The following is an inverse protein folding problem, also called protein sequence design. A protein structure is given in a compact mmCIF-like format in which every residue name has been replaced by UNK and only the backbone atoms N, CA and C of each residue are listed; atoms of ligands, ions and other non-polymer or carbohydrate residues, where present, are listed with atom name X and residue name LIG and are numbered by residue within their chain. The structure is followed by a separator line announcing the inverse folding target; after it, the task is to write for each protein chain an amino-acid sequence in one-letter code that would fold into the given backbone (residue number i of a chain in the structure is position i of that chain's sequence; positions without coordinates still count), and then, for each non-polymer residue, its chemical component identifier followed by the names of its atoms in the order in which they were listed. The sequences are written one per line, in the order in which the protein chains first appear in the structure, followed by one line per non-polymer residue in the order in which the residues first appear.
data_IF_001482290318
#
_entry.id   IF_001482290318
#
_cell.length_a   1.000
_cell.length_b   1.000
_cell.length_c   1.000
_cell.angle_alpha   90.00
_cell.angle_beta   90.00
_cell.angle_gamma   90.00
#
_symmetry.space_group_name_H-M   'P 1'
#
loop_
_entity.id
_entity.type
_entity.pdbx_description
1 polymer ?
#
# COMPACT_ATOMS: atom_id res chain seq x y z
N UNK A 1 -10.61 -14.49 9.06
CA UNK A 1 -11.28 -15.13 9.66
C UNK A 1 -10.93 -16.63 9.21
N UNK A 2 -10.47 -17.10 7.72
CA UNK A 2 -9.46 -17.83 7.82
C UNK A 2 -8.33 -18.20 7.85
N UNK A 3 -7.51 -17.49 9.11
CA UNK A 3 -6.67 -18.15 9.63
C UNK A 3 -6.96 -19.56 10.17
N UNK A 4 -5.44 -20.06 10.20
CA UNK A 4 -5.12 -21.78 11.01
C UNK A 4 -4.90 -21.25 12.29
N UNK A 5 -4.20 -20.17 12.59
CA UNK A 5 -3.98 -19.87 14.40
C UNK A 5 -5.16 -19.66 14.94
N UNK A 6 -5.45 -20.01 16.30
CA UNK A 6 -6.17 -18.86 17.35
C UNK A 6 -5.82 -17.44 17.25
N UNK A 7 -4.69 -17.60 17.69
CA UNK A 7 -3.94 -16.12 18.18
C UNK A 7 -2.63 -16.21 17.43
N UNK A 8 -2.30 -14.85 16.90
CA UNK A 8 -1.08 -14.07 16.27
C UNK A 8 -0.40 -13.06 16.88
N UNK A 9 1.16 -12.61 17.30
CA UNK A 9 1.36 -11.17 17.23
C UNK A 9 2.46 -11.48 16.25
N UNK A 10 3.04 -10.34 16.04
CA UNK A 10 4.00 -10.05 14.64
C UNK A 10 4.63 -9.02 15.47
N UNK A 11 5.94 -8.46 14.97
CA UNK A 11 6.69 -7.40 14.76
C UNK A 11 7.77 -7.17 14.44
N UNK A 12 7.56 -6.49 13.04
CA UNK A 12 8.09 -5.94 11.86
C UNK A 12 9.04 -4.76 12.02
N UNK A 13 10.41 -4.86 11.50
CA UNK A 13 11.35 -3.62 12.02
C UNK A 13 11.87 -3.46 10.45
N UNK A 14 12.00 -2.29 10.29
CA UNK A 14 12.49 -1.61 8.73
C UNK A 14 13.31 -0.78 8.94
N UNK A 15 14.47 -1.18 8.72
CA UNK A 15 15.58 0.24 8.82
C UNK A 15 15.65 0.77 7.06
N UNK A 16 15.04 2.26 7.26
CA UNK A 16 14.65 3.11 5.84
C UNK A 16 15.38 4.05 5.71
N UNK A 17 16.04 3.97 4.35
CA UNK A 17 17.31 5.11 4.09
C UNK A 17 18.76 4.58 4.42
N UNK A 18 19.09 3.52 4.40
CA UNK A 18 20.06 3.08 5.26
C UNK A 18 21.12 3.79 4.76
N UNK A 19 21.44 3.75 3.61
CA UNK A 19 22.66 4.17 2.66
C UNK A 19 22.72 5.98 3.11
N UNK A 20 22.22 6.82 3.58
CA UNK A 20 21.97 7.71 3.73
C UNK A 20 21.45 8.23 5.33
N UNK A 21 21.08 7.58 5.97
CA UNK A 21 21.06 7.97 7.70
C UNK A 21 20.89 6.30 8.04
N UNK A 22 21.05 6.35 9.81
CA UNK A 22 20.64 5.45 10.78
C UNK A 22 19.60 5.53 11.30
N UNK A 23 18.73 6.48 11.66
CA UNK A 23 18.15 7.03 12.39
C UNK A 23 16.59 6.32 11.95
N UNK A 24 16.52 6.60 10.78
CA UNK A 24 14.85 6.23 10.02
C UNK A 24 14.53 4.85 10.01
N UNK A 25 13.35 4.93 10.79
CA UNK A 25 12.92 3.51 11.06
C UNK A 25 11.53 3.26 10.86
N UNK A 26 10.65 2.17 10.43
CA UNK A 26 9.33 1.60 10.45
C UNK A 26 9.40 0.75 11.61
N UNK A 27 8.62 0.64 12.52
CA UNK A 27 8.37 -0.66 13.30
C UNK A 27 6.89 -0.80 13.15
N UNK A 28 6.57 -2.24 13.09
CA UNK A 28 4.90 -2.66 13.04
C UNK A 28 4.84 -3.68 14.06
N UNK A 29 3.92 -3.55 14.75
CA UNK A 29 3.45 -4.48 15.71
C UNK A 29 1.64 -4.80 15.09
N UNK A 30 1.62 -5.82 14.96
CA UNK A 30 0.07 -6.68 15.08
C UNK A 30 -0.22 -7.74 15.42
N UNK A 31 -1.14 -7.86 15.72
CA UNK A 31 -1.95 -9.19 16.30
C UNK A 31 -3.32 -9.56 15.81
N UNK A 32 -3.73 -10.48 15.72
CA UNK A 32 -5.26 -11.16 15.79
C UNK A 32 -5.45 -11.70 16.89
N UNK A 33 -6.63 -12.40 17.63
CA UNK A 33 -7.38 -13.11 18.14
C UNK A 33 -8.83 -14.02 17.41
N UNK A 34 -8.65 -15.34 17.43
CA UNK A 34 -10.09 -16.09 16.46
C UNK A 34 -11.07 -16.22 17.92
N UNK A 35 -11.77 -15.44 18.43
CA UNK A 35 -13.41 -15.58 19.26
C UNK A 35 -13.73 -16.81 18.66
N UNK A 36 -14.10 -17.20 17.67
CA UNK A 36 -14.87 -18.66 17.33
C UNK A 36 -14.57 -18.66 15.67
N UNK A 37 -15.18 -19.62 15.26
CA UNK A 37 -15.02 -20.59 13.60
C UNK A 37 -15.55 -19.38 12.51
N UNK A 38 -16.40 -18.16 13.11
CA UNK A 38 -16.41 -17.20 12.84
C UNK A 38 -16.19 -15.98 12.57
N UNK A 39 -15.92 -15.08 13.78
CA UNK A 39 -15.34 -13.97 14.59
C UNK A 39 -13.98 -14.06 14.70
N UNK A 40 -13.77 -13.02 13.94
CA UNK A 40 -12.18 -12.49 14.49
C UNK A 40 -11.75 -11.31 14.96
N UNK A 41 -11.03 -10.94 15.44
CA UNK A 41 -10.76 -9.43 16.17
C UNK A 41 -8.74 -9.08 15.78
N UNK A 42 -8.48 -8.08 15.59
CA UNK A 42 -7.21 -7.82 15.21
C UNK A 42 -6.95 -6.50 15.65
N UNK A 43 -6.05 -6.06 15.44
CA UNK A 43 -5.46 -4.55 15.62
C UNK A 43 -3.71 -4.57 15.36
N UNK A 44 -3.70 -3.38 15.11
CA UNK A 44 -2.23 -3.32 15.22
C UNK A 44 -1.61 -1.26 15.08
N UNK A 45 -0.42 -1.48 15.57
CA UNK A 45 0.64 -0.20 15.90
C UNK A 45 1.79 0.15 14.47
N UNK A 46 1.64 0.69 14.14
CA UNK A 46 2.59 1.20 12.73
C UNK A 46 3.02 2.73 13.75
N UNK A 47 4.71 3.03 13.93
CA UNK A 47 5.72 3.71 14.35
C UNK A 47 6.53 3.84 13.34
N UNK A 48 6.63 5.51 12.34
CA UNK A 48 7.22 6.03 11.66
C UNK A 48 8.80 6.71 12.26
N UNK A 49 9.58 6.22 12.69
CA UNK A 49 10.36 7.60 12.67
C UNK A 49 11.79 8.42 11.69
N UNK A 50 10.98 9.69 11.57
CA UNK A 50 12.06 9.61 10.43
C UNK A 50 13.56 10.42 10.87
N UNK A 51 13.99 10.28 11.78
CA UNK A 51 15.20 10.47 12.57
C UNK A 51 15.39 12.01 13.23
N UNK A 52 16.29 12.13 13.14
CA UNK A 52 16.31 13.38 13.85
C UNK A 52 16.83 14.96 12.53
N UNK A 53 16.34 15.67 12.61
CA UNK A 53 16.11 16.95 11.79
C UNK A 53 16.69 18.43 12.62
N UNK A 54 17.56 18.87 12.27
CA UNK A 54 18.04 20.11 12.96
C UNK A 54 17.68 21.13 11.60
N UNK A 55 16.48 21.73 12.26
CA UNK A 55 16.07 22.95 11.61
C UNK A 55 17.08 24.77 11.85
N UNK A 56 17.35 25.00 10.83
CA UNK A 56 18.05 26.30 10.71
C UNK A 56 16.88 27.19 10.24
N UNK A 57 17.72 28.63 10.40
CA UNK A 57 17.13 29.62 9.64
C UNK A 57 18.18 30.11 8.04
N UNK A 58 17.02 31.02 7.78
CA UNK A 58 18.11 31.44 6.18
C UNK A 58 19.11 31.43 6.12
N UNK A 59 19.87 32.15 7.00
CA UNK A 59 21.14 32.39 7.34
C UNK A 59 22.53 31.16 8.19
N UNK A 60 21.17 30.12 8.10
CA UNK A 60 22.09 28.68 8.64
C UNK A 60 22.20 28.18 10.04
N UNK A 61 21.72 29.54 10.78
CA UNK A 61 21.90 29.48 12.15
C UNK A 61 20.61 28.19 12.58
N UNK A 62 21.08 27.21 13.90
CA UNK A 62 20.40 26.66 14.17
C UNK A 62 18.85 26.37 15.21
N UNK A 63 18.08 26.29 14.60
CA UNK A 63 16.66 27.06 15.29
C UNK A 63 16.33 25.93 16.80
N UNK A 64 16.68 24.78 16.22
CA UNK A 64 16.41 23.73 17.22
C UNK A 64 16.59 22.37 16.27
N UNK A 65 16.68 21.50 17.21
CA UNK A 65 16.82 19.52 16.72
C UNK A 65 15.21 19.23 17.33
N UNK A 66 14.98 18.23 15.93
CA UNK A 66 13.39 17.77 16.24
C UNK A 66 13.57 16.30 15.73
N UNK A 67 13.05 15.17 16.63
CA UNK A 67 12.07 14.22 15.74
C UNK A 67 11.13 13.86 15.05
N UNK A 68 10.33 14.24 13.61
CA UNK A 68 9.62 13.68 13.19
C UNK A 68 8.97 13.02 13.12
N UNK A 69 7.74 12.31 13.63
CA UNK A 69 7.45 10.87 14.04
C UNK A 69 6.29 10.86 13.23
N UNK A 70 5.51 9.64 12.66
CA UNK A 70 4.17 9.44 12.24
C UNK A 70 3.38 8.02 12.97
N UNK A 71 2.67 7.77 13.71
CA UNK A 71 1.78 6.71 13.86
C UNK A 71 0.66 6.31 12.98
N UNK A 72 0.23 5.51 12.98
CA UNK A 72 -1.18 4.92 12.79
C UNK A 72 -1.45 3.39 13.89
N UNK A 73 -2.81 3.32 14.11
CA UNK A 73 -3.27 2.91 15.16
C UNK A 73 -4.42 1.99 14.50
N UNK A 74 -4.61 0.82 14.54
CA UNK A 74 -5.42 0.48 13.67
C UNK A 74 -6.50 -0.72 14.40
N UNK A 75 -7.71 -0.69 14.45
CA UNK A 75 -8.35 -1.67 14.76
C UNK A 75 -9.22 -2.55 14.01
N UNK A 76 -9.51 -3.92 13.97
CA UNK A 76 -10.09 -4.78 12.81
C UNK A 76 -10.90 -6.01 13.52
N UNK A 77 -11.91 -5.98 12.99
CA UNK A 77 -13.26 -7.47 12.54
C UNK A 77 -13.16 -8.07 11.27
N UNK A 78 -12.85 -9.39 11.56
CA UNK A 78 -13.27 -10.40 10.49
C UNK A 78 -14.62 -10.77 10.73
N UNK A 79 -15.48 -11.20 9.81
CA UNK A 79 -16.68 -12.14 9.86
C UNK A 79 -16.50 -13.40 8.53
N UNK A 80 -16.79 -14.88 9.13
CA UNK A 80 -16.94 -15.26 8.20
C UNK A 80 -18.53 -15.55 7.76
N UNK A 81 -19.20 -15.21 6.76
CA UNK A 81 -20.13 -14.85 6.09
C UNK A 81 -20.99 -15.97 5.51
N UNK A 82 -19.90 -17.02 5.10
CA UNK A 82 -20.28 -18.18 4.35
C UNK A 82 -19.05 -19.50 4.24
N UNK A 83 -18.86 -20.69 4.67
CA UNK A 83 -17.77 -21.87 3.82
C UNK A 83 -17.04 -21.28 3.86
N UNK A 84 -17.55 -20.23 2.20
CA UNK A 84 -16.05 -20.01 1.80
C UNK A 84 -15.64 -18.80 1.78
N UNK A 85 -16.50 -17.91 1.88
CA UNK A 85 -16.87 -16.29 2.03
C UNK A 85 -16.54 -15.67 3.36
N UNK A 86 -15.90 -14.36 3.67
CA UNK A 86 -15.06 -13.66 4.86
C UNK A 86 -15.35 -12.09 4.56
N UNK A 87 -16.11 -11.35 5.02
CA UNK A 87 -15.35 -9.79 5.67
C UNK A 87 -14.73 -9.53 6.31
N UNK A 88 -14.17 -8.40 6.06
CA UNK A 88 -13.20 -7.66 7.04
C UNK A 88 -14.03 -6.23 6.89
N UNK A 89 -13.58 -5.91 8.03
CA UNK A 89 -14.06 -4.22 8.25
C UNK A 89 -12.25 -3.14 9.16
N UNK A 90 -11.88 -2.92 9.23
CA UNK A 90 -10.85 -1.96 9.73
C UNK A 90 -11.18 -0.10 9.96
N UNK A 91 -10.98 0.16 11.75
CA UNK A 91 -11.56 1.34 12.06
C UNK A 91 -9.51 2.09 11.88
N UNK A 92 -8.93 2.88 11.63
CA UNK A 92 -7.75 3.32 11.50
C UNK A 92 -7.99 4.92 11.77
N UNK A 93 -6.65 5.32 12.70
CA UNK A 93 -5.85 6.68 13.37
C UNK A 93 -4.78 6.36 13.01
N UNK A 94 -4.64 7.73 12.56
CA UNK A 94 -3.10 8.22 12.03
C UNK A 94 -2.76 9.83 12.48
N UNK A 95 -1.69 9.85 12.93
CA UNK A 95 -1.10 10.92 13.56
C UNK A 95 0.41 11.32 12.69
N UNK A 96 0.34 12.30 11.88
CA UNK A 96 1.60 12.90 11.13
C UNK A 96 2.27 13.93 11.90
N UNK A 97 3.17 14.43 12.79
CA UNK A 97 3.70 14.92 12.90
C UNK A 97 5.58 15.39 12.12
N UNK A 98 5.52 16.20 10.74
CA UNK A 98 6.41 15.85 10.16
C UNK A 98 7.38 17.61 10.40
N UNK A 99 6.91 18.35 11.13
CA UNK A 99 7.29 19.81 11.40
C UNK A 99 7.16 20.76 12.78
N UNK A 100 7.16 19.45 13.80
CA UNK A 100 6.76 19.80 14.91
C UNK A 100 6.22 20.93 15.60
N UNK A 101 5.66 21.74 14.81
CA UNK A 101 4.46 22.66 14.72
C UNK A 101 5.50 23.99 14.49
N UNK A 102 6.20 23.90 13.78
CA UNK A 102 7.25 25.05 12.98
C UNK A 102 6.22 26.00 12.51
N UNK A 103 6.35 27.60 12.62
CA UNK A 103 6.33 28.62 11.60
C UNK A 103 7.70 27.96 10.16
N UNK A 104 6.87 28.45 9.42
CA UNK A 104 7.54 28.26 7.94
C UNK A 104 7.16 29.43 7.06
N UNK A 105 7.76 30.70 6.71
CA UNK A 105 7.22 31.87 5.45
C UNK A 105 6.44 32.31 6.79
N UNK A 106 5.83 32.45 7.34
CA UNK A 106 4.79 33.28 8.04
C UNK A 106 3.90 32.18 8.33
N UNK A 107 3.45 31.08 8.11
CA UNK A 107 2.67 30.09 7.59
C UNK A 107 2.54 28.81 9.22
N UNK A 108 1.63 29.24 9.99
CA UNK A 108 1.92 27.62 11.07
C UNK A 108 1.84 26.52 10.26
N UNK A 109 2.56 25.45 10.56
CA UNK A 109 2.40 24.54 10.47
C UNK A 109 1.53 23.35 11.59
N UNK A 110 0.87 22.59 11.54
CA UNK A 110 0.41 21.83 12.03
C UNK A 110 0.74 20.34 11.65
N UNK A 111 0.62 19.27 12.98
CA UNK A 111 0.31 17.86 12.55
C UNK A 111 -1.09 17.54 11.55
N UNK A 112 -0.56 16.36 10.84
CA UNK A 112 -1.77 15.81 10.34
C UNK A 112 -2.32 14.80 10.97
N UNK A 113 -3.78 14.92 10.45
CA UNK A 113 -4.89 13.71 11.74
C UNK A 113 -6.17 13.29 11.05
N UNK A 114 -5.86 11.63 10.86
CA UNK A 114 -6.47 11.09 9.83
C UNK A 114 -7.18 10.57 10.54
N UNK A 115 -8.48 10.27 10.30
CA UNK A 115 -9.53 8.84 10.51
C UNK A 115 -10.06 8.11 9.07
N UNK A 116 -9.85 6.81 9.01
CA UNK A 116 -9.57 6.45 7.93
C UNK A 116 -10.45 5.03 8.07
N UNK A 117 -10.89 3.97 7.22
CA UNK A 117 -11.82 2.67 7.08
C UNK A 117 -11.36 2.07 5.95
N UNK A 118 -11.54 0.60 6.31
CA UNK A 118 -10.71 -0.14 4.93
C UNK A 118 -12.13 -1.59 5.32
N UNK A 119 -12.27 -1.80 4.01
CA UNK A 119 -13.91 -2.68 4.00
C UNK A 119 -12.79 -4.09 3.03
N UNK A 120 -12.97 -5.45 3.34
CA UNK A 120 -12.20 -6.59 2.66
C UNK A 120 -13.56 -7.46 2.58
N UNK A 121 -13.39 -8.15 1.13
CA UNK A 121 -14.39 -9.30 1.02
C UNK A 121 -13.06 -10.57 0.56
N UNK A 122 -13.17 -11.49 0.89
CA UNK A 122 -12.21 -12.70 0.95
C UNK A 122 -13.44 -14.26 0.34
N UNK A 123 -12.71 -15.20 -1.01
CA UNK A 123 -13.16 -16.21 -1.12
C UNK A 123 -12.22 -16.64 -0.88
N UNK A 124 -11.86 -18.13 -0.08
CA UNK A 124 -11.57 -18.98 -0.05
C UNK A 124 -11.87 -20.58 -0.69
N UNK A 125 -11.32 -21.14 -1.27
CA UNK A 125 -11.53 -22.45 -1.65
C UNK A 125 -10.30 -23.47 -1.23
N UNK A 126 -10.55 -24.33 -0.30
CA UNK A 126 -9.77 -24.95 0.64
C UNK A 126 -9.39 -26.79 -0.69
N UNK A 127 -10.58 -26.60 -1.22
CA UNK A 127 -10.92 -27.80 -2.52
C UNK A 127 -10.97 -27.25 -3.67
N UNK A 128 -10.05 -26.77 -4.29
CA UNK A 128 -9.85 -25.97 -5.58
C UNK A 128 -8.44 -27.16 -6.10
N UNK A 129 -8.36 -27.08 -7.55
CA UNK A 129 -7.44 -28.10 -8.17
C UNK A 129 -7.17 -26.84 -9.57
N UNK A 130 -5.77 -27.16 -10.02
CA UNK A 130 -5.30 -27.07 -11.37
C UNK A 130 -5.12 -28.23 -12.02
N UNK A 131 -5.60 -28.47 -13.08
CA UNK A 131 -5.45 -29.43 -14.00
C UNK A 131 -5.39 -30.76 -12.83
N UNK A 132 -4.40 -31.66 -12.36
CA UNK A 132 -4.66 -32.84 -11.20
C UNK A 132 -3.72 -32.62 -9.93
N UNK A 133 -3.61 -31.22 -9.83
CA UNK A 133 -2.55 -31.21 -9.11
C UNK A 133 -3.92 -29.93 -7.58
N UNK A 134 -4.10 -30.77 -6.65
CA UNK A 134 -4.84 -29.86 -4.98
C UNK A 134 -4.36 -28.80 -4.78
N UNK A 135 -5.14 -27.93 -4.09
CA UNK A 135 -4.39 -27.02 -3.81
C UNK A 135 -5.68 -25.94 -2.86
N UNK A 136 -5.71 -24.63 -2.87
CA UNK A 136 -6.03 -23.56 -2.23
C UNK A 136 -6.57 -22.13 -3.13
N UNK A 137 -7.40 -22.20 -4.06
CA UNK A 137 -7.61 -20.85 -4.11
C UNK A 137 -8.22 -19.64 -3.34
N UNK A 138 -7.59 -18.55 -3.58
CA UNK A 138 -8.00 -17.72 -2.77
C UNK A 138 -8.00 -16.22 -3.53
N UNK A 139 -9.19 -15.54 -3.44
CA UNK A 139 -9.72 -14.46 -4.19
C UNK A 139 -9.82 -13.25 -3.43
N UNK A 140 -9.54 -11.80 -2.73
CA UNK A 140 -10.19 -10.71 -2.56
C UNK A 140 -9.86 -9.71 -2.83
N UNK A 141 -10.89 -9.16 -2.50
CA UNK A 141 -10.65 -7.24 -3.29
C UNK A 141 -10.71 -6.69 -1.45
N UNK A 142 -10.05 -5.68 -1.62
CA UNK A 142 -10.11 -4.30 -0.30
C UNK A 142 -9.76 -2.80 -1.20
N UNK A 143 -11.02 -2.15 -0.27
CA UNK A 143 -11.23 -0.92 -0.20
C UNK A 143 -10.20 -0.32 0.86
N UNK A 144 -8.93 0.35 0.92
CA UNK A 144 -8.47 0.86 1.79
C UNK A 144 -8.66 2.39 1.89
N UNK A 145 -8.19 2.66 3.16
CA UNK A 145 -7.93 4.37 3.55
C UNK A 145 -8.95 5.09 2.91
N UNK A 146 -10.51 4.68 3.07
CA UNK A 146 -11.53 5.19 3.06
C UNK A 146 -11.66 6.12 4.08
N UNK A 147 -11.03 7.64 4.19
CA UNK A 147 -10.66 8.45 5.58
C UNK A 147 -10.71 10.19 4.72
N UNK A 148 -10.66 10.84 5.69
CA UNK A 148 -10.50 12.15 5.77
C UNK A 148 -9.62 12.77 4.62
N UNK A 149 -9.69 13.97 3.91
CA UNK A 149 -8.55 14.73 3.35
C UNK A 149 -7.67 15.41 4.92
N UNK A 150 -6.35 15.41 4.05
CA UNK A 150 -5.13 15.95 5.47
C UNK A 150 -4.64 16.80 5.06
N UNK A 151 -4.00 18.24 5.61
CA UNK A 151 -3.51 19.44 5.57
C UNK A 151 -2.06 19.75 6.70
N UNK A 152 -1.31 20.14 6.62
CA UNK A 152 -0.23 20.26 7.60
C UNK A 152 -0.01 21.42 7.45
N UNK A 153 -0.73 22.43 7.15
CA UNK A 153 -0.61 24.01 7.33
C UNK A 153 -1.65 24.57 7.69
N UNK A 154 -1.96 25.62 7.98
CA UNK A 154 -3.58 26.43 7.85
C UNK A 154 -4.25 27.00 7.07
N UNK A 155 -2.71 27.26 5.52
CA UNK A 155 -3.37 28.13 4.79
C UNK A 155 -3.29 27.03 3.36
N UNK A 156 -2.80 25.68 3.66
CA UNK A 156 -2.75 24.55 2.16
C UNK A 156 -4.39 24.31 2.68
N UNK A 157 -4.51 23.84 1.19
CA UNK A 157 -5.86 22.75 1.06
C UNK A 157 -5.61 21.45 1.50
N UNK A 158 -6.37 20.90 1.65
CA UNK A 158 -6.73 19.11 2.13
C UNK A 158 -6.16 18.79 0.99
N UNK A 159 -5.37 17.56 0.95
CA UNK A 159 -5.55 16.64 -0.24
C UNK A 159 -5.95 15.30 0.33
N UNK A 160 -5.65 14.39 -0.45
CA UNK A 160 -6.62 13.05 -0.22
C UNK A 160 -5.41 12.43 0.23
N UNK A 161 -5.78 11.33 1.29
CA UNK A 161 -5.05 10.24 1.40
C UNK A 161 -4.86 8.97 0.77
N UNK A 162 -3.88 8.22 0.73
CA UNK A 162 -3.85 7.25 -0.72
C UNK A 162 -5.10 6.35 -0.29
N UNK A 163 -5.72 6.72 -1.13
CA UNK A 163 -7.63 5.69 -0.79
C UNK A 163 -6.96 4.62 -2.01
N UNK A 164 -7.10 3.70 -1.82
CA UNK A 164 -6.92 2.42 -3.09
C UNK A 164 -7.73 0.95 -3.26
N UNK A 165 -8.12 0.66 -3.68
CA UNK A 165 -8.60 -0.45 -4.44
C UNK A 165 -7.69 -1.73 -5.12
N UNK A 166 -7.87 -2.98 -4.41
CA UNK A 166 -7.03 -3.73 -4.61
C UNK A 166 -7.93 -4.99 -5.15
N UNK A 167 -7.13 -5.71 -5.92
CA UNK A 167 -7.84 -7.15 -5.90
C UNK A 167 -7.03 -8.29 -6.60
N UNK A 168 -7.01 -9.32 -5.80
CA UNK A 168 -5.72 -10.21 -5.74
C UNK A 168 -6.29 -11.26 -5.60
N UNK A 169 -5.24 -12.58 -6.40
CA UNK A 169 -5.62 -13.67 -6.97
C UNK A 169 -4.77 -14.10 -6.25
N UNK A 170 -4.97 -15.80 -5.30
CA UNK A 170 -3.50 -16.75 -5.13
C UNK A 170 -3.92 -17.97 -5.38
N UNK A 171 -3.03 -18.96 -5.86
CA UNK A 171 -3.30 -20.02 -5.45
C UNK A 171 -2.58 -20.73 -5.00
N UNK A 172 -2.24 -21.57 -4.15
CA UNK A 172 -1.33 -22.86 -3.45
C UNK A 172 -1.90 -23.93 -3.71
N UNK A 173 -0.41 -24.46 -4.39
CA UNK A 173 -0.91 -25.79 -4.96
C UNK A 173 0.62 -26.54 -4.40
N UNK A 174 -0.34 -27.92 -3.68
CA UNK A 174 0.02 -29.11 -3.18
C UNK A 174 0.75 -30.08 -3.96
N UNK A 175 2.29 -29.73 -3.95
CA UNK A 175 2.57 -30.78 -4.82
C UNK A 175 3.15 -32.40 -4.16
N UNK A 176 3.66 -32.41 -3.39
CA UNK A 176 3.53 -33.57 -2.14
C UNK A 176 3.30 -32.99 -0.85
N UNK A 177 3.26 -33.98 0.04
CA UNK A 177 3.24 -34.19 1.53
C UNK A 177 4.17 -32.92 2.48
N UNK A 178 5.35 -32.21 1.62
CA UNK A 178 6.23 -31.55 1.71
C UNK A 178 6.40 -30.38 1.25
N UNK A 179 5.93 -29.82 0.40
CA UNK A 179 5.91 -28.95 -1.03
C UNK A 179 4.64 -27.98 -1.23
N UNK A 180 4.89 -27.30 -0.95
CA UNK A 180 3.93 -26.07 -1.63
C UNK A 180 4.39 -25.51 -2.20
N UNK A 181 3.57 -24.74 -3.50
CA UNK A 181 3.84 -23.44 -3.85
C UNK A 181 2.56 -22.73 -4.23
N UNK A 182 2.90 -21.46 -4.03
CA UNK A 182 1.59 -20.25 -3.86
C UNK A 182 2.40 -19.63 -4.93
N UNK A 183 1.01 -19.24 -6.35
CA UNK A 183 1.22 -18.17 -6.67
C UNK A 183 0.24 -17.19 -6.72
N UNK A 184 0.63 -15.81 -6.58
CA UNK A 184 0.21 -14.63 -6.45
C UNK A 184 -0.02 -13.70 -7.56
N UNK A 185 -1.05 -13.01 -7.58
CA UNK A 185 -1.26 -11.56 -8.32
C UNK A 185 -2.24 -10.84 -7.60
N UNK A 186 -1.71 -9.40 -7.88
CA UNK A 186 -2.43 -8.40 -7.44
C UNK A 186 -2.52 -7.16 -8.54
N UNK A 187 -3.74 -6.45 -8.44
CA UNK A 187 -3.95 -5.56 -8.96
C UNK A 187 -4.20 -4.11 -8.29
N UNK A 188 -3.32 -3.16 -8.63
CA UNK A 188 -3.98 -1.83 -7.29
C UNK A 188 -4.09 -0.57 -8.16
N UNK A 189 -5.01 -0.05 -8.02
CA UNK A 189 -5.62 1.19 -8.37
C UNK A 189 -5.66 2.32 -7.28
N UNK A 190 -4.96 3.25 -7.08
CA UNK A 190 -5.20 4.46 -6.56
C UNK A 190 -6.68 5.24 -6.30
N UNK A 191 -7.88 5.45 -5.40
CA UNK A 191 -8.70 5.78 -5.61
C UNK A 191 -8.85 7.54 -5.29
N UNK A 192 -7.61 8.38 -5.60
CA UNK A 192 -8.10 9.79 -5.72
C UNK A 192 -7.87 10.55 -6.96
N UNK A 193 -7.99 11.83 -7.60
CA UNK A 193 -8.23 12.11 -8.26
C UNK A 193 -6.82 12.32 -9.16
N UNK A 194 -6.66 11.97 -10.50
CA UNK A 194 -5.30 12.50 -11.85
C UNK A 194 -5.22 13.88 -11.36
N UNK A 195 -4.64 14.52 -11.47
CA UNK A 195 -3.99 16.07 -11.33
C UNK A 195 -4.50 16.31 -13.24
N UNK A 196 -5.12 17.38 -13.67
CA UNK A 196 -5.45 17.86 -14.51
C UNK A 196 -4.25 18.12 -15.04
N UNK A 197 -4.21 18.60 -16.50
CA UNK A 197 -3.23 18.70 -17.55
C UNK A 197 -3.52 20.62 -17.46
N UNK A 198 -2.37 21.63 -16.84
CA UNK A 198 -2.42 22.64 -17.18
C UNK A 198 -1.40 22.97 -18.30
N UNK A 199 -1.52 24.41 -18.94
CA UNK A 199 -0.51 24.85 -19.61
C UNK A 199 -0.82 26.61 -19.58
N UNK A 200 0.25 26.83 -20.07
CA UNK A 200 0.32 28.89 -20.01
C UNK A 200 0.04 28.83 -21.17
N UNK A 201 -1.14 29.52 -21.15
CA UNK A 201 -1.47 30.43 -22.60
C UNK A 201 -1.94 31.91 -22.47
N UNK A 202 -1.23 32.29 -23.08
CA UNK A 202 -1.43 33.77 -23.33
C UNK A 202 -1.20 34.16 -21.98
N UNK A 203 -0.26 33.75 -21.50
CA UNK A 203 -0.12 34.64 -19.63
C UNK A 203 -0.42 33.78 -18.63
N UNK A 204 -1.81 33.07 -19.05
CA UNK A 204 -3.06 32.20 -18.27
C UNK A 204 -2.45 31.04 -18.25
N UNK A 205 -2.27 30.97 -16.83
CA UNK A 205 -2.63 29.56 -16.27
C UNK A 205 -3.66 28.42 -16.05
N UNK A 206 -4.24 27.81 -17.64
CA UNK A 206 -5.27 27.30 -18.57
C UNK A 206 -5.33 25.71 -18.20
N UNK A 207 -6.40 25.16 -17.08
CA UNK A 207 -6.96 23.64 -17.88
C UNK A 207 -6.98 23.33 -19.30
N UNK A 208 -6.17 22.55 -19.78
CA UNK A 208 -6.16 22.16 -20.96
C UNK A 208 -7.26 21.02 -21.07
N UNK A 209 -6.80 19.78 -19.76
CA UNK A 209 -7.83 18.33 -19.79
C UNK A 209 -7.51 17.74 -18.67
N UNK A 210 -8.41 17.17 -18.21
CA UNK A 210 -8.61 15.99 -17.03
C UNK A 210 -9.83 17.21 -16.62
N UNK A 211 -9.78 16.73 -14.90
CA UNK A 211 -11.23 17.22 -14.02
C UNK A 211 -10.61 18.28 -12.62
N UNK A 212 -11.40 19.15 -12.32
CA UNK A 212 -10.85 19.47 -10.72
C UNK A 212 -10.42 18.45 -9.82
N UNK A 213 -9.83 17.94 -9.70
CA UNK A 213 -9.27 17.38 -7.89
C UNK A 213 -9.73 17.43 -6.74
N UNK A 214 -10.00 19.12 -6.87
CA UNK A 214 -10.67 20.07 -5.58
C UNK A 214 -12.04 19.31 -5.18
N UNK A 215 -12.54 18.18 -4.72
CA UNK A 215 -13.81 17.75 -5.31
C UNK A 215 -14.00 16.78 -3.89
N UNK A 216 -14.78 16.65 -3.38
CA UNK A 216 -15.39 15.69 -2.05
C UNK A 216 -14.89 14.55 -2.27
N UNK A 217 -14.58 13.60 -0.99
CA UNK A 217 -13.85 12.22 -1.33
C UNK A 217 -14.91 11.21 -2.25
N UNK A 218 -16.15 10.90 -1.80
CA UNK A 218 -16.85 10.37 -2.27
C UNK A 218 -16.76 10.48 -4.47
N UNK A 219 -16.98 11.73 -4.71
CA UNK A 219 -16.61 11.98 -5.85
C UNK A 219 -15.08 12.36 -6.19
N UNK A 220 -14.40 12.09 -5.20
CA UNK A 220 -12.89 11.84 -5.73
C UNK A 220 -12.83 10.59 -6.32
N UNK A 221 -13.28 9.65 -5.20
CA UNK A 221 -13.43 8.17 -5.41
C UNK A 221 -13.81 7.61 -7.09
N UNK A 222 -14.86 8.31 -7.60
CA UNK A 222 -15.63 7.82 -8.25
C UNK A 222 -14.82 8.44 -9.78
N UNK A 223 -14.69 9.60 -9.74
CA UNK A 223 -14.00 10.37 -10.46
C UNK A 223 -12.56 9.86 -11.21
N UNK A 224 -11.75 9.15 -10.14
CA UNK A 224 -10.81 8.58 -10.43
C UNK A 224 -10.57 7.46 -11.18
N UNK A 225 -11.69 6.97 -11.75
CA UNK A 225 -11.55 5.87 -12.86
C UNK A 225 -11.56 6.34 -14.37
N UNK A 226 -11.96 7.60 -14.65
CA UNK A 226 -12.11 8.77 -15.67
C UNK A 226 -11.84 9.68 -15.96
N UNK A 227 -11.15 10.08 -14.92
CA UNK A 227 -10.54 11.59 -14.76
C UNK A 227 -9.02 11.63 -15.66
N UNK A 228 -8.12 10.60 -15.93
CA UNK A 228 -7.17 10.88 -17.01
C UNK A 228 -7.21 12.00 -17.47
N UNK A 229 -6.01 12.79 -17.76
CA UNK A 229 -5.98 14.38 -18.65
C UNK A 229 -5.93 13.56 -19.72
N UNK A 230 -5.36 12.73 -20.69
CA UNK A 230 -4.81 11.90 -21.90
C UNK A 230 -3.33 13.06 -22.65
N UNK A 231 -3.34 13.04 -23.73
CA UNK A 231 -2.16 14.11 -24.28
C UNK A 231 -3.31 14.65 -24.87
N UNK A 232 -3.24 16.20 -25.07
CA UNK A 232 -3.40 17.31 -25.44
C UNK A 232 -2.77 17.80 -27.04
N UNK A 233 -3.73 17.72 -27.95
CA UNK A 233 -3.15 17.71 -29.53
C UNK A 233 -2.41 19.07 -29.75
N UNK A 234 -1.62 18.65 -30.39
CA UNK A 234 -0.94 20.33 -31.16
C UNK A 234 -0.97 20.11 -32.32
N UNK A 235 -0.53 21.52 -33.26
CA UNK A 235 -0.35 21.05 -34.58
C UNK A 235 1.35 21.62 -34.59
N UNK A 236 1.30 21.54 -36.34
CA UNK A 236 2.74 21.35 -36.62
C UNK A 236 3.76 22.49 -35.97
N UNK A 237 3.14 23.50 -35.48
CA UNK A 237 3.81 24.43 -35.18
C UNK A 237 4.12 24.42 -33.50
N UNK A 238 3.72 23.28 -32.96
CA UNK A 238 3.52 23.31 -31.95
C UNK A 238 2.67 23.41 -30.66
N UNK A 239 1.52 24.50 -31.35
CA UNK A 239 0.44 24.80 -30.07
C UNK A 239 -0.88 23.91 -30.35
N UNK A 240 -1.27 24.31 -29.26
CA UNK A 240 -2.60 23.69 -28.67
C UNK A 240 -3.64 23.86 -29.80
N UNK A 241 -4.28 22.18 -30.21
CA UNK A 241 -5.70 22.23 -31.01
C UNK A 241 -6.62 22.75 -30.43
N UNK A 242 -7.47 23.68 -30.48
CA UNK A 242 -8.87 24.04 -29.81
C UNK A 242 -9.99 23.45 -30.57
N UNK A 243 -10.80 22.93 -30.31
CA UNK A 243 -12.04 22.63 -30.98
C UNK A 243 -13.04 23.56 -30.69
N UNK A 244 -14.25 24.20 -31.61
CA UNK A 244 -15.06 24.85 -31.75
C UNK A 244 -16.15 25.06 -30.56
N UNK A 245 -16.17 24.12 -29.53
CA UNK A 245 -16.80 24.30 -28.14
C UNK A 245 -15.90 25.01 -27.12
N UNK A 246 -14.40 25.44 -27.62
CA UNK A 246 -13.22 26.04 -26.57
C UNK A 246 -12.81 25.30 -25.80
N UNK A 247 -13.13 23.82 -25.80
CA UNK A 247 -12.19 22.92 -25.12
C UNK A 247 -10.87 22.71 -26.20
N UNK A 248 -9.90 21.83 -25.37
CA UNK A 248 -8.66 21.46 -26.44
C UNK A 248 -8.93 19.88 -26.46
N UNK A 249 -8.18 20.10 -28.21
CA UNK A 249 -8.74 18.64 -28.65
C UNK A 249 -7.37 17.53 -27.39
N UNK A 250 -7.70 16.63 -27.81
CA UNK A 250 -7.14 15.45 -27.00
C UNK A 250 -7.12 14.06 -28.05
N UNK A 251 -5.65 13.77 -27.73
CA UNK A 251 -5.51 12.62 -29.06
C UNK A 251 -6.16 11.40 -28.54
N UNK A 252 -6.74 10.86 -29.33
CA UNK A 252 -7.77 9.68 -29.55
C UNK A 252 -6.68 8.20 -28.73
N UNK A 253 -7.66 7.87 -27.73
CA UNK A 253 -7.11 6.70 -26.81
C UNK A 253 -5.96 6.98 -25.27
N UNK A 254 -5.63 8.46 -25.85
CA UNK A 254 -4.57 8.52 -24.94
C UNK A 254 -5.50 8.87 -23.52
N UNK A 255 -6.47 9.14 -23.43
CA UNK A 255 -7.04 9.04 -21.71
C UNK A 255 -7.32 7.77 -21.42
N UNK A 256 -7.61 6.50 -22.48
CA UNK A 256 -8.02 5.31 -21.79
C UNK A 256 -6.19 4.63 -21.69
N UNK A 257 -5.73 4.78 -22.47
CA UNK A 257 -4.04 4.49 -22.45
C UNK A 257 -3.26 4.69 -21.07
N UNK A 258 -3.87 6.32 -20.22
CA UNK A 258 -3.47 6.89 -19.21
C UNK A 258 -4.10 6.13 -17.74
N UNK A 259 -5.41 6.05 -18.02
CA UNK A 259 -6.45 5.42 -17.09
C UNK A 259 -5.48 3.73 -16.75
N UNK A 260 -5.05 3.19 -17.91
CA UNK A 260 -4.57 1.90 -17.49
C UNK A 260 -3.31 1.80 -16.97
N UNK A 261 -2.29 3.09 -17.17
CA UNK A 261 -1.05 3.09 -16.47
C UNK A 261 -1.54 3.43 -15.56
N UNK A 262 -2.53 3.87 -14.45
CA UNK A 262 -2.70 4.02 -13.17
C UNK A 262 -2.95 2.61 -12.34
N UNK A 263 -3.36 1.77 -13.14
CA UNK A 263 -3.05 0.32 -12.17
C UNK A 263 -1.49 -0.50 -12.33
N UNK A 264 -1.43 -0.37 -10.73
CA UNK A 264 -0.12 -1.07 -10.31
C UNK A 264 -0.58 -2.39 -10.40
N UNK A 265 0.83 -3.36 -10.71
CA UNK A 265 1.04 -4.89 -10.65
C UNK A 265 1.64 -5.54 -9.74
N UNK A 266 1.18 -6.55 -9.01
CA UNK A 266 2.34 -6.93 -8.38
C UNK A 266 1.83 -8.64 -8.43
N UNK A 267 2.99 -9.36 -8.54
CA UNK A 267 3.08 -11.04 -8.62
C UNK A 267 4.14 -11.80 -7.85
N UNK A 268 3.72 -12.81 -7.80
CA UNK A 268 5.07 -13.18 -6.53
C UNK A 268 4.63 -14.71 -6.61
N UNK A 269 5.69 -15.36 -6.23
CA UNK A 269 5.66 -16.81 -5.71
C UNK A 269 6.28 -17.18 -4.74
N UNK A 270 6.00 -18.26 -3.40
CA UNK A 270 6.31 -18.57 -2.34
C UNK A 270 6.25 -20.20 -2.72
N UNK A 271 7.44 -20.53 -1.88
CA UNK A 271 7.84 -22.23 -2.00
C UNK A 271 8.13 -22.19 -0.41
N UNK A 272 7.10 -23.23 -0.14
CA UNK A 272 7.29 -23.99 1.10
C UNK A 272 7.66 -25.18 1.34
N UNK A 273 8.46 -25.70 1.96
CA UNK A 273 9.19 -26.85 2.49
C UNK A 273 8.72 -27.54 4.05
N UNK A 274 8.02 -28.42 4.13
CA UNK A 274 7.58 -29.01 4.98
C UNK A 274 7.13 -28.22 6.29
N UNK A 275 6.25 -26.99 5.67
CA UNK A 275 5.37 -25.57 6.25
C UNK A 275 6.97 -25.07 7.53
N UNK A 276 7.96 -25.54 7.25
CA UNK A 276 9.23 -24.93 8.14
C UNK A 276 9.78 -23.88 7.47
N UNK A 277 10.43 -24.27 5.99
CA UNK A 277 11.12 -23.26 5.55
C UNK A 277 10.41 -22.59 4.37
N UNK A 278 10.45 -21.36 4.06
CA UNK A 278 10.08 -21.14 2.56
C UNK A 278 11.10 -19.62 2.37
N UNK A 279 10.78 -20.44 1.04
CA UNK A 279 11.39 -18.64 -0.23
C UNK A 279 10.58 -18.36 -1.33
N UNK A 280 10.66 -16.55 -0.91
CA UNK A 280 9.96 -16.01 -1.69
C UNK A 280 10.49 -15.23 -2.79
N UNK A 281 9.95 -14.81 -3.96
CA UNK A 281 10.04 -13.80 -4.98
C UNK A 281 9.11 -13.16 -4.92
N UNK A 282 8.89 -12.20 -5.59
CA UNK A 282 7.76 -11.06 -6.43
C UNK A 282 8.54 -9.81 -6.94
N UNK A 283 7.73 -9.45 -7.49
CA UNK A 283 7.73 -8.39 -8.36
C UNK A 283 6.52 -7.17 -8.17
N UNK A 284 7.04 -6.23 -8.18
CA UNK A 284 5.76 -5.27 -7.83
C UNK A 284 6.38 -3.66 -9.71
N UNK A 285 4.96 -3.82 -10.36
CA UNK A 285 4.99 -2.55 -11.64
C UNK A 285 4.24 -1.55 -11.16
N UNK A 286 4.47 -0.23 -11.24
CA UNK A 286 3.88 1.24 -11.47
C UNK A 286 4.68 1.66 -12.98
N UNK A 287 3.59 2.36 -13.77
CA UNK A 287 4.13 3.13 -14.87
C UNK A 287 5.06 3.58 -14.56
N UNK A 288 5.77 4.02 -15.27
CA UNK A 288 7.03 5.36 -15.25
C UNK A 288 6.46 6.73 -15.32
N UNK A 289 5.08 6.90 -16.04
CA UNK A 289 4.59 8.08 -16.01
C UNK A 289 3.85 8.23 -14.44
N UNK A 290 3.82 6.88 -13.80
CA UNK A 290 2.33 7.27 -12.22
C UNK A 290 3.40 7.17 -11.14
N UNK A 291 4.69 7.08 -11.38
CA UNK A 291 5.31 6.93 -9.72
C UNK A 291 7.17 6.34 -10.58
N UNK A 292 6.75 5.16 -11.62
CA UNK A 292 7.78 4.94 -11.77
C UNK A 292 8.63 3.99 -10.92
N UNK A 293 7.67 3.10 -9.87
CA UNK A 293 8.03 2.32 -8.81
C UNK A 293 8.34 0.92 -9.03
N UNK A 294 9.79 0.39 -9.09
CA UNK A 294 9.61 -0.93 -10.05
C UNK A 294 10.63 -1.79 -9.22
N UNK A 295 9.84 -2.74 -8.41
CA UNK A 295 10.50 -3.11 -7.37
C UNK A 295 10.95 -5.26 -7.31
N UNK A 296 11.86 -5.59 -7.38
CA UNK A 296 12.25 -6.89 -7.07
C UNK A 296 12.07 -7.06 -5.25
N UNK A 297 11.42 -8.59 -5.14
CA UNK A 297 11.55 -8.84 -3.71
C UNK A 297 11.84 -9.92 -3.66
N UNK A 298 12.90 -10.30 -2.42
CA UNK A 298 13.28 -11.64 -1.80
C UNK A 298 12.55 -12.13 -0.64
N UNK A 299 12.49 -12.66 -0.59
CA UNK A 299 12.46 -13.12 1.19
C UNK A 299 12.74 -14.85 1.63
N UNK A 300 12.99 -15.06 2.95
CA UNK A 300 13.33 -16.51 3.60
C UNK A 300 12.50 -16.72 4.78
N UNK A 301 12.17 -17.60 5.10
CA UNK A 301 11.24 -17.48 6.67
C UNK A 301 11.49 -19.19 6.87
N UNK A 302 11.90 -18.91 8.26
CA UNK A 302 11.94 -20.36 9.35
C UNK A 302 10.64 -19.76 10.78
N UNK A 303 10.35 -21.12 10.26
CA UNK A 303 9.39 -21.67 11.61
C UNK A 303 9.58 -22.99 12.66
N UNK A 304 9.39 -22.39 13.47
CA UNK A 304 9.98 -23.38 14.62
C UNK A 304 9.53 -23.37 16.29
N UNK A 305 8.53 -24.47 16.12
CA UNK A 305 7.53 -24.15 17.71
C UNK A 305 6.63 -22.98 16.87
N UNK A 306 6.35 -22.59 17.88
CA UNK A 306 5.00 -20.94 18.18
C UNK A 306 6.13 -19.82 17.39
N UNK A 307 7.30 -20.07 16.96
CA UNK A 307 8.14 -19.11 16.64
C UNK A 307 8.32 -18.85 14.62
N UNK A 308 8.15 -17.92 14.48
CA UNK A 308 8.61 -17.49 13.23
C UNK A 308 9.46 -16.63 12.90
N UNK A 309 10.71 -16.36 11.76
CA UNK A 309 10.95 -15.69 11.54
C UNK A 309 11.24 -15.21 10.10
N UNK A 310 11.09 -13.99 9.46
CA UNK A 310 11.08 -14.06 8.13
C UNK A 310 11.55 -12.54 7.43
N UNK A 311 12.14 -13.02 6.72
CA UNK A 311 13.50 -11.58 6.34
C UNK A 311 12.81 -11.70 4.74
N UNK A 312 13.08 -10.07 4.41
CA UNK A 312 12.82 -9.53 3.53
C UNK A 312 13.93 -8.67 2.79
N UNK A 313 14.08 -8.80 1.84
CA UNK A 313 14.99 -7.89 0.58
C UNK A 313 14.17 -7.29 -0.29
N UNK A 314 14.18 -5.84 -0.65
CA UNK A 314 13.37 -5.28 -1.59
C UNK A 314 14.61 -4.42 -2.24
N UNK A 315 14.96 -4.74 -3.85
CA UNK A 315 15.27 -4.24 -4.98
C UNK A 315 15.01 -3.49 -5.84
N UNK A 316 15.52 -2.24 -6.30
CA UNK A 316 14.39 -1.26 -7.11
C UNK A 316 15.22 -1.94 -8.77
N UNK A 317 14.67 -1.82 -9.66
CA UNK A 317 15.33 -2.39 -10.77
C UNK A 317 14.58 -1.17 -11.78
N UNK A 318 14.18 0.10 -10.94
CA UNK A 318 13.91 1.26 -11.96
C UNK A 318 15.33 2.18 -11.99
N UNK A 319 16.00 2.68 -12.78
CA UNK A 319 17.64 2.87 -12.73
C UNK A 319 16.86 4.38 -12.22
N UNK A 320 15.94 4.67 -11.22
CA UNK A 320 16.26 5.84 -10.74
C UNK A 320 16.28 5.49 -9.20
N UNK A 321 17.02 5.93 -7.98
CA UNK A 321 17.82 5.72 -7.12
C UNK A 321 15.80 6.03 -5.85
N UNK A 322 15.52 5.07 -5.69
CA UNK A 322 14.30 5.23 -4.66
C UNK A 322 14.74 5.06 -3.21
N UNK A 323 13.95 5.63 -2.48
CA UNK A 323 14.43 5.32 -1.25
C UNK A 323 13.80 4.37 -0.43
N UNK A 324 12.60 3.71 -1.34
CA UNK A 324 12.69 2.33 -1.17
C UNK A 324 13.36 0.78 -1.22
N UNK A 325 14.57 1.95 -2.52
CA UNK A 325 15.46 0.54 -2.78
C UNK A 325 16.69 0.02 -1.51
N UNK A 326 16.61 -1.33 -1.98
CA UNK A 326 17.83 -1.68 -1.08
C UNK A 326 17.52 -2.35 0.68
N UNK A 327 16.09 -1.92 0.95
CA UNK A 327 15.51 -2.18 2.19
C UNK A 327 15.38 -3.59 2.35
N UNK A 328 16.07 -3.53 3.93
CA UNK A 328 16.10 -5.06 4.43
C UNK A 328 14.20 -4.98 5.83
N UNK A 329 13.82 -6.01 5.69
CA UNK A 329 12.84 -6.03 6.51
C UNK A 329 13.17 -7.69 7.51
N UNK A 330 12.68 -7.47 8.88
CA UNK A 330 12.68 -8.86 9.65
C UNK A 330 11.49 -8.65 10.44
N UNK A 331 10.87 -9.63 10.52
CA UNK A 331 9.19 -10.01 11.04
C UNK A 331 9.81 -10.93 12.19
N UNK A 332 9.58 -10.85 13.65
CA UNK A 332 9.40 -11.75 14.30
C UNK A 332 7.88 -12.11 14.15
N UNK A 333 7.09 -13.32 14.51
CA UNK A 333 5.86 -13.88 14.90
C UNK A 333 5.66 -14.88 15.64
N UNK A 334 4.98 -14.60 16.70
CA UNK A 334 4.66 -15.71 17.58
C UNK A 334 3.03 -16.08 17.67
N UNK A 335 2.79 -17.66 17.16
CA UNK A 335 1.45 -18.06 17.07
C UNK A 335 1.36 -18.60 18.43
N UNK A 336 0.35 -18.45 19.18
CA UNK A 336 -0.39 -18.41 20.84
C UNK A 336 -1.50 -19.37 20.51
N UNK A 337 -1.13 -20.94 20.13
CA UNK A 337 -2.71 -21.40 20.53
C UNK A 337 -2.74 -22.41 19.09
N UNK A 338 -2.28 -23.39 18.85
CA UNK A 338 -2.74 -24.27 17.62
C UNK A 338 -3.87 -24.80 18.41
N UNK A 339 -5.29 -24.48 17.46
CA UNK A 339 -6.67 -24.70 17.40
C UNK A 339 -6.92 -26.63 16.99
N UNK A 340 -6.15 -27.60 17.94
CA UNK A 340 -6.43 -28.53 17.59
C UNK A 340 -6.01 -29.92 16.44
N UNK A 341 -4.93 -29.95 16.57
CA UNK A 341 -4.56 -31.31 15.91
C UNK A 341 -3.25 -31.72 15.22
N UNK A 342 -2.71 -32.55 15.86
CA UNK A 342 -1.46 -33.17 15.33
C UNK A 342 -0.16 -32.70 16.01
N UNK A 343 0.31 -33.16 17.21
CA UNK A 343 1.93 -32.80 17.44
C UNK A 343 2.11 -33.87 16.38
N UNK A 344 3.32 -32.88 15.58
CA UNK A 344 4.59 -33.91 14.69
C UNK A 344 4.98 -35.38 15.92
N UNK A 345 4.71 -36.65 15.45
CA UNK A 345 5.34 -37.56 16.06
C UNK A 345 6.72 -37.52 15.58
N UNK A 346 7.72 -37.44 16.86
CA UNK A 346 8.83 -36.70 16.69
C UNK A 346 9.92 -37.57 15.72
N UNK A 347 11.12 -37.18 15.70
CA UNK A 347 12.26 -37.26 14.79
C UNK A 347 13.06 -38.34 16.06
#
# INVERSE_FOLDING_TARGET
SFAKEKSELSLSYTPWLRQLTNDISLSYLAGYYRINKIHTIGGSLRYFSLGEITFTDISGNVLRDDKPSEFELTGAYAFRLAKKLSIGINGKFAYSNLTGGLTVGGVNTKAGVVGAADFSITYRNDDAKIGNTDGTYTFATTLNNLGNKVAYSELSKRDFIPMNLKIGNAFEAEFDDYNKVTFALDLQKLLVPTPAYFANINGSYTMLSGMDGDVGIINGILQSFYDAPGVVAKDANGDYIQNNDGSYAIVKGTKLKEELAEINIAGGIEWWYNDVLAFRTGMFYENRNKGNRQFLNFGASLKYNMFSIDFSYLASVSGRQSPLANTLRFTLRLNLGRTGGSTPSGI
#
